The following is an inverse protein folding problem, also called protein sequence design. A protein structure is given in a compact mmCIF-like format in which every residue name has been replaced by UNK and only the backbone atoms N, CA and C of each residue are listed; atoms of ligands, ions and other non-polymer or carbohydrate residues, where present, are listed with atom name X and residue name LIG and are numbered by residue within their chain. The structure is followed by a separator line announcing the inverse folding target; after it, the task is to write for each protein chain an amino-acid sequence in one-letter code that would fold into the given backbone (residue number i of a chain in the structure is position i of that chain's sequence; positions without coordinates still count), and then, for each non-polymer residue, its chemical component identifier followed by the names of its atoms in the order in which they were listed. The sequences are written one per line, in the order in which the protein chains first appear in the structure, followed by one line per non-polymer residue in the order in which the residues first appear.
data_IF_379074351479
#
_entry.id   IF_379074351479
#
_cell.length_a   1.000
_cell.length_b   1.000
_cell.length_c   1.000
_cell.angle_alpha   90.00
_cell.angle_beta   90.00
_cell.angle_gamma   90.00
#
_symmetry.space_group_name_H-M   'P 1'
#
loop_
_entity.id
_entity.type
_entity.pdbx_description
1 polymer ?
#
# COMPACT_ATOMS: atom_id res chain seq x y z
N UNK A 1 -9.88 -15.11 -9.07
CA UNK A 1 -10.55 -13.95 -8.80
C UNK A 1 -11.10 -12.88 -9.47
N UNK A 2 -12.21 -12.67 -10.03
CA UNK A 2 -13.34 -12.00 -11.12
C UNK A 2 -13.27 -10.37 -10.22
N UNK A 3 -12.25 -9.73 -10.60
CA UNK A 3 -12.54 -8.41 -9.56
C UNK A 3 -12.73 -7.23 -11.12
N UNK A 4 -13.89 -6.92 -10.80
CA UNK A 4 -14.09 -5.41 -11.78
C UNK A 4 -13.89 -4.52 -11.15
N UNK A 5 -13.38 -4.28 -9.94
CA UNK A 5 -12.40 -3.14 -8.99
C UNK A 5 -11.70 -3.02 -9.44
N UNK A 6 -10.62 -4.28 -10.37
CA UNK A 6 -9.48 -3.91 -10.80
C UNK A 6 -9.07 -2.33 -11.15
N UNK A 7 -9.90 -1.35 -12.04
CA UNK A 7 -10.24 -0.36 -12.47
C UNK A 7 -9.32 0.56 -11.48
N UNK A 8 -10.72 0.68 -10.59
CA UNK A 8 -10.78 1.36 -9.08
C UNK A 8 -9.17 1.02 -7.96
N UNK A 9 -8.60 -0.16 -8.45
CA UNK A 9 -7.14 -0.58 -7.79
C UNK A 9 -6.12 0.25 -8.03
N UNK A 10 -6.29 0.06 -10.07
CA UNK A 10 -5.18 0.74 -10.68
C UNK A 10 -5.19 2.38 -10.68
N UNK A 11 -6.73 2.88 -9.95
CA UNK A 11 -6.16 4.32 -10.07
C UNK A 11 -5.68 4.67 -8.76
N UNK A 12 -6.11 3.76 -7.60
CA UNK A 12 -5.24 4.30 -6.71
C UNK A 12 -3.51 4.05 -6.50
N UNK A 13 -3.39 3.21 -7.23
CA UNK A 13 -1.21 2.76 -7.67
C UNK A 13 -1.34 4.25 -8.56
N UNK A 14 -2.33 4.84 -9.98
CA UNK A 14 -1.82 5.51 -10.59
C UNK A 14 -1.84 7.17 -10.11
N UNK A 15 -2.69 7.46 -9.07
CA UNK A 15 -3.23 8.46 -8.28
C UNK A 15 -1.93 8.35 -7.27
N UNK A 16 -0.87 7.84 -7.32
CA UNK A 16 -0.14 7.47 -6.15
C UNK A 16 -0.64 7.77 -4.36
N UNK A 17 -1.80 7.25 -4.15
CA UNK A 17 -2.77 6.74 -2.99
C UNK A 17 -2.17 5.99 -2.40
N UNK A 18 -1.15 4.98 -2.61
CA UNK A 18 -0.89 3.86 -2.73
C UNK A 18 0.52 4.26 -1.93
N UNK A 19 0.97 4.41 -0.46
CA UNK A 19 1.95 4.67 0.30
C UNK A 19 3.24 3.49 0.17
N UNK A 20 4.50 3.50 0.95
CA UNK A 20 5.34 2.85 0.83
C UNK A 20 5.06 1.86 1.05
N UNK A 21 5.16 0.36 0.71
CA UNK A 21 4.87 -0.65 0.73
C UNK A 21 5.77 -1.57 2.38
N UNK A 22 5.62 -1.48 3.23
CA UNK A 22 6.35 -2.45 4.14
C UNK A 22 6.76 -4.02 4.45
N UNK A 23 6.99 -4.40 4.16
CA UNK A 23 6.91 -6.08 4.64
C UNK A 23 7.74 -6.42 5.54
N UNK A 24 7.36 -7.87 5.84
CA UNK A 24 8.29 -8.79 7.26
C UNK A 24 7.68 -9.54 6.89
N UNK A 25 8.94 -10.53 7.26
CA UNK A 25 8.89 -11.71 7.05
C UNK A 25 9.07 -12.23 8.89
N UNK A 26 7.99 -12.98 9.09
CA UNK A 26 7.78 -13.45 10.53
C UNK A 26 8.95 -15.14 10.64
N UNK A 27 9.34 -14.79 12.13
CA UNK A 27 9.89 -16.18 12.85
C UNK A 27 9.50 -17.44 12.06
N UNK A 28 9.51 -18.47 11.76
CA UNK A 28 9.30 -19.68 11.65
C UNK A 28 8.57 -19.89 10.46
N UNK A 29 8.41 -19.15 9.57
CA UNK A 29 7.61 -18.67 8.52
C UNK A 29 8.24 -18.67 7.10
N UNK A 30 7.93 -19.23 5.72
CA UNK A 30 7.95 -18.74 4.63
C UNK A 30 7.11 -17.87 4.12
N UNK A 31 6.06 -16.96 4.76
CA UNK A 31 5.41 -16.33 4.26
C UNK A 31 5.58 -14.51 4.61
N UNK A 32 5.66 -13.62 4.02
CA UNK A 32 5.78 -11.93 3.59
C UNK A 32 4.71 -11.80 4.01
N UNK A 33 4.47 -11.05 5.03
CA UNK A 33 3.44 -9.96 4.86
C UNK A 33 3.61 -8.76 4.69
N UNK A 34 2.86 -8.68 3.69
CA UNK A 34 3.02 -6.73 2.84
C UNK A 34 2.18 -6.06 3.77
N UNK A 35 2.50 -4.55 3.60
CA UNK A 35 1.43 -3.74 4.13
C UNK A 35 1.65 -2.07 3.59
N UNK A 36 0.75 -1.08 3.12
CA UNK A 36 1.03 -0.09 3.44
C UNK A 36 -0.19 0.73 3.48
N UNK A 37 -0.04 2.23 3.93
CA UNK A 37 -1.25 2.82 4.08
C UNK A 37 -2.10 3.28 2.69
N UNK A 38 -3.09 3.52 2.54
CA UNK A 38 -3.69 3.56 1.23
C UNK A 38 -4.72 5.22 1.53
N UNK A 39 -4.39 5.85 1.11
CA UNK A 39 -5.48 7.09 1.15
C UNK A 39 -7.00 6.93 0.27
N UNK A 40 -7.92 6.82 1.04
CA UNK A 40 -9.20 7.13 0.57
C UNK A 40 -9.40 7.89 -0.93
N UNK A 41 -9.79 7.95 -1.85
CA UNK A 41 -9.12 8.39 -3.18
C UNK A 41 -10.60 9.67 -2.97
N UNK A 42 -10.95 10.64 -2.23
CA UNK A 42 -11.99 11.24 -2.55
C UNK A 42 -12.10 12.29 -0.99
N UNK A 43 -10.73 11.54 -0.13
CA UNK A 43 -11.42 12.62 1.32
C UNK A 43 -9.87 12.28 2.12
N UNK A 44 -8.98 13.95 1.47
CA UNK A 44 -7.63 13.62 1.96
C UNK A 44 -7.44 13.83 3.40
N UNK A 45 -8.48 14.71 3.91
CA UNK A 45 -8.54 14.16 5.35
C UNK A 45 -8.96 13.79 6.31
N UNK A 46 -9.14 12.62 5.84
CA UNK A 46 -9.97 11.34 6.23
C UNK A 46 -8.75 10.32 6.58
N UNK A 47 -8.49 9.65 7.62
CA UNK A 47 -7.18 8.74 7.65
C UNK A 47 -7.09 7.68 6.97
N UNK A 48 -6.01 7.36 6.46
CA UNK A 48 -5.71 6.41 5.08
C UNK A 48 -6.19 4.92 5.97
N UNK A 49 -6.50 3.87 4.81
CA UNK A 49 -7.33 2.42 4.71
C UNK A 49 -5.38 1.47 5.46
N UNK A 50 -5.80 0.81 6.17
CA UNK A 50 -4.43 -0.19 6.28
C UNK A 50 -4.66 -1.54 5.81
N UNK A 51 -4.77 -1.66 4.02
CA UNK A 51 -4.72 -2.79 3.82
C UNK A 51 -3.05 -4.02 3.95
N UNK A 52 -3.63 -5.09 4.18
CA UNK A 52 -2.82 -5.86 4.75
C UNK A 52 -2.37 -7.19 3.46
N UNK A 53 -1.35 -8.11 3.21
CA UNK A 53 -1.80 -9.02 2.27
C UNK A 53 -0.38 -10.07 2.70
N UNK A 54 -0.95 -11.47 2.96
CA UNK A 54 0.62 -12.78 3.17
C UNK A 54 0.15 -13.12 1.88
N UNK A 55 1.85 -13.27 1.68
CA UNK A 55 2.51 -14.43 0.14
C UNK A 55 2.95 -14.42 0.47
N UNK A 56 2.99 -15.68 -0.60
CA UNK A 56 4.20 -16.84 -0.51
C UNK A 56 5.25 -16.09 -1.13
N UNK A 57 6.52 -17.19 -0.88
CA UNK A 57 7.89 -16.38 -1.64
C UNK A 57 7.68 -16.42 -3.28
N UNK A 58 6.52 -17.71 -3.84
CA UNK A 58 6.11 -17.22 -5.00
C UNK A 58 5.23 -16.67 -5.55
N UNK A 59 4.84 -15.89 -4.69
CA UNK A 59 3.60 -14.54 -5.11
C UNK A 59 2.69 -15.06 -5.11
N UNK A 60 2.23 -16.03 -4.63
CA UNK A 60 0.91 -16.50 -4.52
C UNK A 60 -0.01 -15.59 -2.93
N UNK A 61 -0.81 -14.86 -3.18
CA UNK A 61 -1.67 -14.17 -1.80
C UNK A 61 -1.99 -15.21 -1.15
N UNK A 62 -1.85 -15.25 0.02
CA UNK A 62 -2.84 -16.62 1.38
C UNK A 62 -3.89 -15.66 1.25
N UNK A 63 -3.58 -14.21 2.09
CA UNK A 63 -4.62 -13.82 2.87
C UNK A 63 -4.56 -12.35 2.22
N UNK A 64 -5.65 -11.67 2.79
CA UNK A 64 -5.49 -10.17 2.50
C UNK A 64 -7.08 -10.05 3.48
N UNK A 65 -6.89 -8.49 4.05
CA UNK A 65 -7.58 -7.44 4.87
C UNK A 65 -7.32 -5.98 4.46
N UNK A 66 -8.36 -5.57 4.79
CA UNK A 66 -8.40 -3.94 4.68
C UNK A 66 -9.28 -3.39 6.03
N UNK A 67 -9.36 -2.15 6.64
CA UNK A 67 -9.71 -2.06 7.25
C UNK A 67 -11.17 -0.95 6.78
N UNK A 68 -10.68 -1.19 6.12
CA UNK A 68 -12.52 -0.20 5.14
C UNK A 68 -13.54 -0.71 5.36
N UNK A 69 -14.70 -0.23 4.72
CA UNK A 69 -16.35 -0.99 5.11
C UNK A 69 -16.12 -1.85 4.19
N UNK A 70 -15.39 -2.04 3.01
CA UNK A 70 -15.61 -3.14 1.88
C UNK A 70 -14.53 -3.92 2.26
N UNK A 71 -13.48 -3.89 3.11
CA UNK A 71 -12.51 -4.95 3.32
C UNK A 71 -13.33 -5.57 4.58
N UNK A 72 -13.82 -5.27 5.09
CA UNK A 72 -14.30 -6.52 6.33
C UNK A 72 -15.55 -7.60 5.77
N UNK A 73 -16.51 -6.95 4.76
CA UNK A 73 -17.00 -8.39 4.14
C UNK A 73 -16.52 -8.55 2.52
N UNK A 74 -15.69 -8.31 1.84
CA UNK A 74 -14.75 -9.10 1.03
C UNK A 74 -13.68 -8.00 0.51
N UNK A 75 -12.97 -8.31 -0.37
CA UNK A 75 -12.03 -7.92 -0.83
C UNK A 75 -11.92 -6.34 -1.55
N UNK A 76 -11.58 -5.65 -0.87
CA UNK A 76 -11.76 -4.33 -1.72
C UNK A 76 -10.40 -3.58 -2.57
N UNK A 77 -10.91 -2.64 -2.65
CA UNK A 77 -9.60 -2.00 -3.95
C UNK A 77 -8.44 -1.69 -3.39
N UNK A 78 -8.44 -1.11 -1.95
CA UNK A 78 -7.16 -0.96 -1.20
C UNK A 78 -6.11 -1.98 -1.28
N UNK A 79 -6.73 -3.35 -1.37
CA UNK A 79 -5.85 -4.46 -1.20
C UNK A 79 -5.49 -4.50 -2.61
N UNK A 80 -6.56 -4.56 -3.76
CA UNK A 80 -5.91 -4.57 -5.50
C UNK A 80 -4.70 -3.33 -5.38
N UNK A 81 -4.59 -2.16 -5.07
CA UNK A 81 -4.24 -1.18 -4.94
C UNK A 81 -2.69 -1.75 -4.36
N UNK A 82 -2.35 -2.04 -3.46
CA UNK A 82 -1.32 -2.86 -1.83
C UNK A 82 -0.58 -3.94 -3.40
N UNK A 83 -1.63 -4.65 -3.83
CA UNK A 83 -0.67 -5.62 -4.59
C UNK A 83 0.09 -5.41 -6.45
N UNK A 84 -0.95 -4.01 -6.62
CA UNK A 84 -0.36 -3.31 -7.98
C UNK A 84 0.96 -2.26 -7.61
N UNK A 85 0.79 -1.98 -6.41
CA UNK A 85 2.31 -1.43 -5.98
C UNK A 85 3.65 -2.11 -6.03
N UNK A 86 3.07 -3.17 -5.50
CA UNK A 86 4.05 -4.38 -4.89
C UNK A 86 4.29 -4.64 -6.94
N UNK A 87 3.72 -5.20 -7.63
CA UNK A 87 4.03 -5.33 -8.83
C UNK A 87 4.48 -4.63 -9.60
N UNK A 88 4.32 -3.27 -9.32
CA UNK A 88 5.32 -1.81 -10.26
C UNK A 88 6.64 -2.52 -9.82
N UNK A 89 6.32 -2.33 -8.62
CA UNK A 89 8.15 -2.08 -7.50
C UNK A 89 9.37 -2.96 -8.26
N UNK A 90 8.33 -4.29 -8.56
CA UNK A 90 9.17 -5.47 -8.93
C UNK A 90 9.20 -5.40 -10.62
N UNK A 91 8.27 -4.93 -10.93
CA UNK A 91 8.58 -3.89 -12.89
C UNK A 91 9.61 -3.61 -13.38
N UNK A 92 9.35 -2.08 -11.93
CA UNK A 92 11.02 -1.21 -12.29
C UNK A 92 12.44 -1.57 -11.38
N UNK A 93 11.98 -2.65 -11.27
CA UNK A 93 13.55 -3.20 -10.53
C UNK A 93 14.09 -3.15 -9.21
N UNK A 94 12.78 -2.80 -8.17
CA UNK A 94 13.03 -2.82 -6.59
C UNK A 94 12.53 -1.46 -6.46
N UNK A 95 12.43 -1.66 -5.15
CA UNK A 95 12.62 -0.04 -4.27
C UNK A 95 13.72 0.83 -4.64
N UNK A 96 13.60 1.58 -5.68
CA UNK A 96 14.99 2.43 -6.05
C UNK A 96 14.85 3.37 -4.93
N UNK A 97 16.19 4.19 -3.82
CA UNK A 97 15.87 5.66 -3.70
C UNK A 97 15.92 6.25 -4.37
N UNK A 98 14.14 7.05 -4.47
CA UNK A 98 13.73 8.22 -5.24
C UNK A 98 14.66 8.83 -5.72
N UNK A 99 15.28 8.78 -6.80
CA UNK A 99 15.88 10.22 -7.23
C UNK A 99 15.27 11.75 -7.25
N UNK A 100 16.44 12.34 -7.37
CA UNK A 100 16.06 13.76 -6.68
C UNK A 100 14.86 14.28 -7.41
N UNK A 101 14.78 13.94 -8.96
CA UNK A 101 13.01 14.16 -9.67
C UNK A 101 12.60 13.11 -9.41
N UNK A 102 12.39 12.03 -8.79
CA UNK A 102 11.57 11.16 -8.29
C UNK A 102 10.21 11.31 -7.20
N UNK A 103 10.54 12.56 -6.58
CA UNK A 103 9.82 13.37 -5.64
C UNK A 103 8.28 13.24 -6.55
N UNK A 104 7.75 12.53 -6.71
CA UNK A 104 6.15 12.77 -7.08
C UNK A 104 5.76 12.62 -5.91
N UNK A 105 5.62 14.28 -4.95
CA UNK A 105 4.71 14.69 -3.99
C UNK A 105 4.29 13.34 -2.74
N UNK A 106 5.41 13.26 -2.27
CA UNK A 106 5.08 13.19 -0.57
C UNK A 106 4.13 13.85 -0.08
N UNK A 107 2.89 13.51 0.16
CA UNK A 107 1.85 14.83 0.47
C UNK A 107 1.80 14.95 1.98
N UNK A 108 2.60 16.04 2.31
CA UNK A 108 3.59 16.38 3.32
C UNK A 108 3.47 15.95 4.94
N UNK A 109 4.10 15.04 5.04
CA UNK A 109 4.30 15.36 6.79
C UNK A 109 5.19 16.03 7.14
N UNK A 110 5.59 17.51 7.06
CA UNK A 110 6.33 17.69 7.39
C UNK A 110 5.94 19.45 8.50
N UNK A 111 5.06 18.46 9.68
CA UNK A 111 4.81 19.27 10.87
C UNK A 111 4.31 18.72 12.00
N UNK A 112 5.51 17.78 12.79
CA UNK A 112 5.61 17.21 13.83
C UNK A 112 6.68 16.93 14.39
N UNK A 113 7.89 18.03 13.85
CA UNK A 113 9.38 17.59 14.65
C UNK A 113 10.16 18.94 15.43
N UNK A 114 9.29 20.12 16.02
CA UNK A 114 10.03 21.48 16.38
C UNK A 114 9.17 22.03 17.71
N UNK A 115 8.76 20.80 18.93
CA UNK A 115 7.76 21.51 19.74
C UNK A 115 8.66 20.49 20.90
N UNK A 116 9.80 20.13 21.13
CA UNK A 116 10.12 19.80 22.83
C UNK A 116 11.90 20.09 22.52
N UNK A 117 11.84 21.26 22.64
CA UNK A 117 13.55 21.43 22.74
C UNK A 117 13.82 23.22 23.37
N UNK A 118 13.46 23.70 24.35
CA UNK A 118 13.95 24.71 24.98
C UNK A 118 12.56 25.16 25.82
#
# INVERSE_FOLDING_TARGET
MKNYKALDSYKLLESLWVQTVRHMIPDDTTLTVLRADVTTSFRVNEPPHHPWATVTQRGDVVAAHCDCKAGLGESCSHIGGLLYKVEMIVRVGGARDPACTDVLMERGEHEREKQSAA
#
